data_IF_678450898248
#
_entry.id   IF_678450898248
#
_cell.length_a   1.000
_cell.length_b   1.000
_cell.length_c   1.000
_cell.angle_alpha   90.00
_cell.angle_beta   90.00
_cell.angle_gamma   90.00
#
_symmetry.space_group_name_H-M   'P 1'
#
loop_
_entity.id
_entity.type
_entity.pdbx_description
1 polymer ?
#
# COMPACT_ATOMS: atom_id res chain seq x y z
N UNK A 1 -13.64 3.39 11.25
CA UNK A 1 -14.08 3.61 9.62
C UNK A 1 -12.87 4.11 8.75
N UNK A 2 -12.01 4.99 8.70
CA UNK A 2 -11.04 4.95 8.13
C UNK A 2 -9.74 4.45 8.72
N UNK A 3 -9.84 4.45 10.16
CA UNK A 3 -8.61 3.16 10.40
C UNK A 3 -8.39 2.23 10.19
N UNK A 4 -10.27 1.90 10.52
CA UNK A 4 -10.14 0.03 10.39
C UNK A 4 -9.88 -0.12 9.05
N UNK A 5 -9.56 1.03 8.30
CA UNK A 5 -9.50 0.42 6.37
C UNK A 5 -8.08 0.42 6.33
N UNK A 6 -7.68 1.22 7.47
CA UNK A 6 -5.91 1.04 7.28
C UNK A 6 -5.22 -0.37 7.46
N UNK A 7 -6.13 -0.94 8.55
CA UNK A 7 -6.06 -2.08 8.92
C UNK A 7 -6.42 -3.19 8.10
N UNK A 8 -7.31 -2.98 7.28
CA UNK A 8 -7.58 -3.89 6.00
C UNK A 8 -6.52 -3.92 5.17
N UNK A 9 -6.31 -2.27 4.72
CA UNK A 9 -5.05 -2.66 3.81
C UNK A 9 -3.73 -3.35 4.01
N UNK A 10 -3.45 -3.51 5.71
CA UNK A 10 -2.66 -3.31 6.30
C UNK A 10 -2.18 -5.50 6.00
N UNK A 11 -3.53 -5.83 6.58
CA UNK A 11 -3.89 -7.18 6.54
C UNK A 11 -4.15 -7.53 4.90
N UNK A 12 -4.23 -6.71 3.98
CA UNK A 12 -4.32 -7.39 2.57
C UNK A 12 -2.89 -7.27 2.15
N UNK A 13 -1.89 -6.44 2.71
CA UNK A 13 -0.58 -6.53 2.11
C UNK A 13 0.55 -7.26 3.12
N UNK A 14 -0.14 -7.91 4.10
CA UNK A 14 1.05 -9.23 4.70
C UNK A 14 0.40 -10.50 4.09
N UNK A 15 -1.12 -10.55 3.55
CA UNK A 15 -1.46 -11.47 3.10
C UNK A 15 -0.72 -11.87 1.09
N UNK A 16 -0.59 -10.66 0.18
CA UNK A 16 -0.09 -10.30 -0.56
C UNK A 16 1.36 -10.79 -0.62
N UNK A 17 1.86 -10.67 0.60
CA UNK A 17 3.49 -11.41 0.77
C UNK A 17 3.27 -13.20 1.10
N UNK A 18 2.51 -13.60 1.87
CA UNK A 18 2.47 -14.61 2.62
C UNK A 18 2.08 -15.82 0.95
N UNK A 19 1.30 -14.98 0.18
CA UNK A 19 1.07 -15.36 -1.27
C UNK A 19 2.27 -15.28 -2.22
N UNK A 20 3.26 -14.69 -2.40
CA UNK A 20 4.33 -14.21 -3.22
C UNK A 20 4.26 -13.14 -3.71
N UNK A 21 3.33 -12.43 -3.50
CA UNK A 21 3.09 -11.76 -4.56
C UNK A 21 3.33 -10.26 -4.30
N UNK A 22 4.21 -9.94 -3.42
CA UNK A 22 5.51 -9.32 -2.57
C UNK A 22 6.46 -9.89 -2.36
N UNK A 23 7.10 -9.61 -3.43
CA UNK A 23 9.17 -10.51 -2.90
C UNK A 23 10.25 -10.27 -2.06
N UNK A 24 9.72 -8.81 -1.53
CA UNK A 24 10.83 -7.83 -0.94
C UNK A 24 10.56 -7.52 -0.24
N UNK A 25 10.98 -7.79 1.46
CA UNK A 25 10.81 -7.68 2.61
C UNK A 25 10.62 -6.26 3.17
N UNK A 26 11.88 -5.71 2.16
CA UNK A 26 12.38 -3.92 2.72
C UNK A 26 11.05 -3.07 2.16
N UNK A 27 10.80 -3.69 0.66
CA UNK A 27 9.28 -2.99 0.69
C UNK A 27 8.07 -3.19 1.43
N UNK A 28 7.81 -4.07 1.89
CA UNK A 28 6.90 -4.80 2.86
C UNK A 28 6.86 -3.44 3.90
N UNK A 29 7.85 -3.14 4.39
CA UNK A 29 7.67 -3.04 5.83
C UNK A 29 8.21 -1.37 5.48
N UNK A 30 8.48 -0.52 4.22
CA UNK A 30 8.09 0.43 4.13
C UNK A 30 6.89 0.65 3.38
N UNK A 31 5.81 0.02 2.97
CA UNK A 31 4.45 0.18 2.95
C UNK A 31 4.03 0.22 4.22
N UNK A 32 4.02 -1.07 5.45
CA UNK A 32 3.94 -0.35 6.75
C UNK A 32 4.28 0.89 7.57
N UNK A 33 5.08 1.54 7.59
CA UNK A 33 5.31 2.37 7.68
C UNK A 33 4.68 3.54 7.30
N UNK A 34 4.31 3.38 6.11
CA UNK A 34 3.26 4.35 5.31
C UNK A 34 1.50 4.03 5.77
N UNK A 35 1.31 3.17 6.43
CA UNK A 35 0.16 2.94 6.92
C UNK A 35 -0.06 3.41 8.07
N UNK A 36 1.05 3.22 9.60
CA UNK A 36 1.01 2.92 10.37
C UNK A 36 0.97 5.04 10.17
N UNK A 37 2.02 5.58 9.49
CA UNK A 37 2.09 7.21 9.51
C UNK A 37 0.91 7.82 9.26
N UNK A 38 0.11 7.28 8.24
CA UNK A 38 -1.25 7.64 7.79
C UNK A 38 -2.51 7.75 9.07
N UNK A 39 -2.32 6.56 9.78
CA UNK A 39 -3.16 6.20 11.14
C UNK A 39 -2.90 7.50 12.16
N UNK A 40 -1.40 7.24 12.61
CA UNK A 40 -1.16 8.31 13.19
C UNK A 40 -1.81 10.00 13.09
N UNK A 41 -1.50 10.30 11.25
CA UNK A 41 -1.73 11.53 11.55
C UNK A 41 -3.24 11.51 11.35
N UNK A 42 -4.20 10.79 10.94
CA UNK A 42 -5.75 10.64 11.26
C UNK A 42 -5.92 10.43 12.39
N UNK A 43 -5.44 9.79 13.73
CA UNK A 43 -6.10 9.94 15.03
C UNK A 43 -5.69 11.40 15.73
N UNK A 44 -4.27 12.23 15.05
CA UNK A 44 -3.98 13.41 15.42
C UNK A 44 -5.12 14.45 14.93
N UNK A 45 -5.86 13.89 13.73
CA UNK A 45 -6.56 14.84 13.53
C UNK A 45 -6.72 16.02 12.27
N UNK A 46 -5.35 14.94 11.61
CA UNK A 46 -4.02 15.84 10.22
C UNK A 46 -4.83 15.05 9.14
N UNK A 47 -5.71 15.06 8.64
CA UNK A 47 -6.49 14.56 7.15
C UNK A 47 -5.80 14.71 6.22
N UNK A 48 -5.27 15.63 5.62
CA UNK A 48 -4.90 16.24 4.61
C UNK A 48 -3.35 15.81 4.88
N UNK A 49 -2.47 15.37 5.78
CA UNK A 49 -1.30 14.66 6.15
C UNK A 49 -0.90 13.89 5.79
N UNK A 50 -2.88 13.10 6.41
CA UNK A 50 -3.03 11.36 5.85
C UNK A 50 -2.95 11.30 4.92
N UNK A 51 -3.67 11.72 3.93
CA UNK A 51 -4.12 11.98 2.16
C UNK A 51 -2.55 12.07 1.67
N UNK A 52 -1.69 12.65 2.24
CA UNK A 52 -0.14 12.87 1.03
C UNK A 52 0.45 11.82 1.70
N UNK A 53 0.27 11.15 3.04
CA UNK A 53 1.20 9.70 3.21
C UNK A 53 0.48 8.48 2.28
N UNK A 54 -1.36 8.35 2.43
CA UNK A 54 -1.51 7.06 1.44
C UNK A 54 -1.42 7.60 0.11
N UNK A 55 -1.23 8.53 -0.51
CA UNK A 55 -0.69 9.41 -2.03
C UNK A 55 0.72 8.21 -2.07
N UNK A 56 1.56 8.95 -1.33
CA UNK A 56 2.96 8.26 -1.35
C UNK A 56 3.05 6.48 -1.19
N UNK A 57 1.93 5.87 -0.01
CA UNK A 57 1.87 4.19 -0.26
C UNK A 57 1.62 3.87 -1.92
N UNK A 58 0.68 5.05 -2.25
CA UNK A 58 0.16 4.40 -3.74
C UNK A 58 1.19 4.70 -4.63
N UNK A 59 2.27 6.04 -4.95
CA UNK A 59 2.95 6.32 -5.84
C UNK A 59 3.85 4.77 -5.24
N UNK A 60 4.99 4.56 -4.68
CA UNK A 60 5.56 3.19 -4.16
C UNK A 60 5.02 1.90 -4.68
N UNK A 61 3.51 1.35 -4.32
CA UNK A 61 2.79 0.44 -4.86
C UNK A 61 3.13 0.51 -6.91
N UNK A 62 2.64 1.65 -7.08
CA UNK A 62 2.40 1.73 -8.24
C UNK A 62 4.26 1.48 -9.16
N UNK A 63 5.10 2.24 -8.21
CA UNK A 63 6.35 2.54 -8.90
C UNK A 63 7.39 1.05 -8.54
N UNK A 64 6.56 -0.35 -7.79
CA UNK A 64 7.07 -1.58 -7.59
C UNK A 64 6.36 -2.64 -8.38
N UNK A 65 4.99 -1.79 -8.91
CA UNK A 65 4.50 -3.06 -9.93
C UNK A 65 5.01 -3.52 -11.16
N UNK A 66 5.49 -4.73 -11.35
CA UNK A 66 5.17 -5.50 -12.60
C UNK A 66 4.17 -5.61 -14.03
N UNK A 67 4.76 -5.52 -15.03
CA UNK A 67 3.28 -5.61 -16.25
C UNK A 67 2.97 -6.76 -16.50
N UNK A 68 3.15 -7.38 -15.76
CA UNK A 68 2.78 -9.08 -15.77
C UNK A 68 3.18 -10.04 -14.67
N UNK A 69 2.80 -11.10 -14.74
CA UNK A 69 3.11 -11.51 -13.79
C UNK A 69 4.46 -12.59 -13.80
N UNK A 70 4.57 -12.95 -15.20
CA UNK A 70 5.22 -13.88 -15.87
C UNK A 70 6.43 -13.09 -16.28
N UNK A 71 6.43 -11.32 -16.61
CA UNK A 71 7.30 -10.70 -16.59
C UNK A 71 7.51 -9.29 -15.82
N UNK A 72 8.55 -9.54 -14.81
CA UNK A 72 8.86 -8.53 -13.74
C UNK A 72 9.56 -7.61 -14.27
N UNK A 73 9.86 -6.39 -14.29
CA UNK A 73 11.27 -5.62 -14.96
C UNK A 73 12.29 -5.45 -13.86
N UNK A 74 13.70 -5.88 -13.82
CA UNK A 74 14.37 -5.40 -12.75
C UNK A 74 14.04 -4.42 -11.83
N UNK A 75 14.40 -4.81 -10.48
CA UNK A 75 13.69 -4.16 -9.28
C UNK A 75 12.50 -3.61 -9.15
N UNK A 76 11.48 -4.05 -9.64
CA UNK A 76 10.38 -4.75 -9.69
C UNK A 76 9.49 -5.62 -8.65
N UNK A 77 9.23 -5.81 -7.26
CA UNK A 77 8.85 -6.72 -6.16
C UNK A 77 7.32 -7.20 -6.64
N UNK A 78 6.19 -6.12 -7.33
CA UNK A 78 4.91 -6.78 -6.77
C UNK A 78 4.20 -7.14 -8.24
N UNK A 79 3.22 -8.41 -7.63
CA UNK A 79 3.07 -8.75 -8.92
C UNK A 79 1.79 -7.40 -9.54
N UNK A 80 1.48 -7.81 -10.92
CA UNK A 80 0.17 -6.98 -10.87
C UNK A 80 -1.26 -6.91 -10.10
N UNK A 81 -1.21 -8.20 -9.09
CA UNK A 81 -2.32 -8.32 -8.68
C UNK A 81 -2.58 -7.70 -7.10
N UNK A 82 -1.04 -7.78 -6.10
CA UNK A 82 -0.58 -6.97 -5.43
C UNK A 82 -0.52 -5.76 -5.95
N UNK A 83 -0.04 -5.07 -6.99
CA UNK A 83 -0.33 -3.65 -7.29
C UNK A 83 -1.45 -3.42 -7.22
N UNK A 84 -2.56 -4.03 -8.20
CA UNK A 84 -3.82 -3.39 -8.08
C UNK A 84 -4.42 -3.42 -6.74
N UNK A 85 -4.26 -4.90 -6.35
CA UNK A 85 -5.41 -4.72 -4.93
C UNK A 85 -4.73 -3.70 -3.71
N UNK A 86 -3.72 -3.35 -3.58
CA UNK A 86 -3.29 -2.41 -2.45
C UNK A 86 -3.54 -0.68 -3.14
N UNK A 87 -3.24 -0.99 -4.28
CA UNK A 87 -3.30 0.57 -5.33
C UNK A 87 -4.87 0.78 -5.17
N UNK A 88 -5.85 0.44 -5.55
CA UNK A 88 -7.12 0.59 -5.32
C UNK A 88 -7.92 0.27 -4.05
N UNK A 89 -7.67 0.04 -3.25
CA UNK A 89 -7.99 0.09 -1.96
C UNK A 89 -7.48 1.41 -1.38
N UNK A 90 -6.23 1.49 -1.13
CA UNK A 90 -6.11 2.53 -0.83
C UNK A 90 -6.34 4.23 -1.23
N UNK A 91 -6.86 3.98 -3.20
CA UNK A 91 -7.49 5.37 -3.54
C UNK A 91 -8.71 5.34 -2.83
N UNK A 92 -9.54 4.46 -3.02
CA UNK A 92 -10.57 3.87 -2.13
C UNK A 92 -10.52 4.58 -0.53
N UNK A 93 -9.85 4.34 -0.16
CA UNK A 93 -9.50 4.85 1.38
C UNK A 93 -9.33 6.74 1.39
N UNK A 94 -8.51 7.06 -0.01
CA UNK A 94 -8.22 8.89 0.09
C UNK A 94 -9.24 9.32 -0.76
N UNK A 95 -10.12 8.86 -1.03
CA UNK A 95 -11.25 9.53 -1.53
C UNK A 95 -12.72 9.80 -0.53
N UNK A 96 -12.49 8.98 0.79
CA UNK A 96 -13.37 8.95 1.44
C UNK A 96 -12.61 9.65 2.77
N UNK A 97 -11.73 10.25 2.97
CA UNK A 97 -11.06 11.02 4.00
C UNK A 97 -11.25 12.23 4.08
#
# INVERSE_FOLDING_TARGET
MALDFITYIEDLKHQAQALGWITNEGIVKSLDVKLDQARKHLQAGYPKTAANVIRAFMNEVSAQGCSTREVCPPGKHLTPEASGLLYFNAQYLLDHL
#
